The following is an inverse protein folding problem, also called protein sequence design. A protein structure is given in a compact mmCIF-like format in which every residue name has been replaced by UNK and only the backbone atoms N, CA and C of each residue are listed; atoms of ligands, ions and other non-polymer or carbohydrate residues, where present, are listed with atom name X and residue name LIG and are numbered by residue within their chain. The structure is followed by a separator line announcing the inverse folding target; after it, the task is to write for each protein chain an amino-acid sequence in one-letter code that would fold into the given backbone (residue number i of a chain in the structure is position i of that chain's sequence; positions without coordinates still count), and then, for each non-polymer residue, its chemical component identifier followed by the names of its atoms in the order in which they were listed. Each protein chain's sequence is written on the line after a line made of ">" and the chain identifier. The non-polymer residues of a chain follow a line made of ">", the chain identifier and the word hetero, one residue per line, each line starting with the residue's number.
data_IF_049462599462
#
_entry.id   IF_049462599462
#
_cell.length_a   1.000
_cell.length_b   1.000
_cell.length_c   1.000
_cell.angle_alpha   90.00
_cell.angle_beta   90.00
_cell.angle_gamma   90.00
#
_symmetry.space_group_name_H-M   'P 1'
#
loop_
_entity.id
_entity.type
_entity.pdbx_description
1 polymer ?
#
# COMPACT_ATOMS: atom_id res chain seq x y z
N UNK A 1 -21.61 23.98 38.81
CA UNK A 1 -21.69 24.31 37.07
C UNK A 1 -22.12 23.52 36.72
N UNK A 2 -23.10 23.58 35.54
CA UNK A 2 -24.35 22.57 35.06
C UNK A 2 -23.98 21.81 34.26
N UNK A 3 -24.80 20.64 34.67
CA UNK A 3 -24.89 19.32 33.69
C UNK A 3 -25.88 19.60 32.87
N UNK A 4 -25.54 19.22 31.39
CA UNK A 4 -26.70 19.97 30.54
C UNK A 4 -27.20 18.35 29.97
N UNK A 5 -28.46 18.31 29.66
CA UNK A 5 -28.70 17.24 29.03
C UNK A 5 -29.12 17.16 27.61
N UNK A 6 -28.72 16.34 26.65
CA UNK A 6 -29.04 16.00 25.52
C UNK A 6 -30.65 15.65 25.54
N UNK A 7 -31.14 16.88 24.62
CA UNK A 7 -32.92 16.70 24.31
C UNK A 7 -32.23 16.10 22.92
N UNK A 8 -33.11 14.70 23.12
CA UNK A 8 -33.38 14.01 21.30
C UNK A 8 -35.36 14.72 20.88
N UNK A 9 -35.23 15.48 20.11
CA UNK A 9 -36.27 15.86 19.32
C UNK A 9 -36.60 14.92 18.29
N UNK A 10 -37.67 13.76 18.58
CA UNK A 10 -38.03 12.98 17.42
C UNK A 10 -38.78 13.60 16.41
N UNK A 11 -38.34 13.59 15.27
CA UNK A 11 -38.92 14.05 13.92
C UNK A 11 -39.38 12.78 13.57
N UNK A 12 -40.29 12.25 13.23
CA UNK A 12 -40.96 11.41 12.36
C UNK A 12 -41.04 11.95 11.03
N UNK A 13 -39.97 10.64 9.95
CA UNK A 13 -40.95 11.31 8.21
C UNK A 13 -40.66 9.55 8.15
N UNK A 14 -42.33 9.60 7.67
CA UNK A 14 -42.70 8.39 7.49
C UNK A 14 -42.08 7.97 6.17
N UNK A 15 -41.56 6.83 5.61
CA UNK A 15 -41.38 6.52 4.18
C UNK A 15 -41.83 5.30 4.63
N UNK A 16 -42.98 5.28 3.42
CA UNK A 16 -44.05 4.29 3.14
C UNK A 16 -43.45 3.51 1.67
N UNK A 17 -42.35 1.97 2.26
CA UNK A 17 -42.05 1.31 1.28
C UNK A 17 -42.86 0.68 0.66
N UNK A 18 -43.46 0.83 -0.47
CA UNK A 18 -44.38 0.13 -1.91
C UNK A 18 -43.90 -1.66 -1.83
N UNK A 19 -44.42 -2.56 -1.27
CA UNK A 19 -43.92 -4.13 -1.68
C UNK A 19 -44.41 -4.66 -3.26
N UNK A 20 -43.41 -4.12 -4.11
CA UNK A 20 -43.58 -4.83 -5.12
C UNK A 20 -42.16 -4.58 -5.35
N UNK A 21 -41.07 -6.00 -5.29
CA UNK A 21 -39.75 -6.06 -6.14
C UNK A 21 -38.89 -7.18 -4.98
N UNK A 22 -39.04 -7.20 -4.02
CA UNK A 22 -38.24 -7.90 -2.94
C UNK A 22 -38.31 -9.28 -2.93
N UNK A 23 -39.38 -10.15 -4.03
CA UNK A 23 -39.53 -11.49 -3.55
C UNK A 23 -38.58 -12.24 -4.82
N UNK A 24 -37.63 -12.10 -5.60
CA UNK A 24 -36.56 -12.78 -6.33
C UNK A 24 -35.49 -12.50 -6.22
N UNK A 25 -34.72 -12.98 -5.14
CA UNK A 25 -33.39 -13.60 -4.63
C UNK A 25 -33.14 -13.64 -3.51
N UNK A 26 -34.13 -14.09 -2.93
CA UNK A 26 -34.18 -15.46 -2.04
C UNK A 26 -34.83 -16.87 -1.98
N UNK A 27 -34.63 -17.38 -3.62
CA UNK A 27 -35.31 -18.65 -4.02
C UNK A 27 -34.11 -19.19 -4.64
N UNK A 28 -33.13 -18.98 -4.98
CA UNK A 28 -31.87 -19.68 -5.74
C UNK A 28 -30.44 -20.43 -4.84
N UNK A 29 -31.15 -21.04 -3.71
CA UNK A 29 -30.56 -21.49 -2.60
C UNK A 29 -30.62 -22.98 -2.02
N UNK A 30 -31.69 -23.93 -2.57
CA UNK A 30 -32.33 -24.90 -1.84
C UNK A 30 -33.33 -25.67 -3.57
N UNK A 31 -32.68 -26.22 -4.39
CA UNK A 31 -32.96 -27.00 -5.05
C UNK A 31 -32.21 -27.53 -5.79
N UNK A 32 -31.04 -28.34 -5.15
CA UNK A 32 -30.30 -29.74 -5.97
C UNK A 32 -29.21 -30.83 -4.75
N UNK A 33 -29.69 -31.76 -4.64
CA UNK A 33 -29.74 -32.68 -3.73
C UNK A 33 -27.71 -33.00 -3.71
N UNK A 34 -27.57 -32.96 -2.49
CA UNK A 34 -26.94 -34.81 -1.58
C UNK A 34 -26.78 -35.29 -2.62
N UNK A 35 -25.25 -35.59 -2.47
CA UNK A 35 -24.31 -36.78 -2.48
C UNK A 35 -22.94 -36.81 -3.18
N UNK A 36 -22.43 -36.32 -1.96
CA UNK A 36 -20.30 -36.83 -1.42
C UNK A 36 -20.56 -37.18 -0.28
N UNK A 37 -20.12 -38.46 -0.11
CA UNK A 37 -20.41 -39.21 1.23
C UNK A 37 -18.84 -38.42 2.38
N UNK A 38 -18.81 -38.26 3.84
CA UNK A 38 -17.55 -38.36 4.71
C UNK A 38 -16.82 -39.60 4.34
N UNK A 39 -15.43 -38.86 4.22
CA UNK A 39 -14.29 -39.76 4.51
C UNK A 39 -13.48 -38.90 5.14
N UNK A 40 -13.30 -39.13 6.21
CA UNK A 40 -11.75 -39.27 7.06
C UNK A 40 -10.47 -38.40 6.54
N UNK A 41 -9.95 -37.45 7.55
CA UNK A 41 -9.60 -37.69 9.26
C UNK A 41 -8.30 -36.98 8.79
N UNK A 42 -7.32 -36.22 9.68
CA UNK A 42 -6.47 -36.19 10.29
C UNK A 42 -5.38 -35.09 9.13
N UNK A 43 -6.32 -33.95 9.38
CA UNK A 43 -5.49 -32.65 8.86
C UNK A 43 -4.29 -32.47 9.96
N UNK A 44 -2.81 -32.76 10.07
CA UNK A 44 -2.39 -33.13 11.19
C UNK A 44 -1.85 -31.61 11.81
N UNK A 45 -2.01 -31.72 12.99
CA UNK A 45 -1.53 -30.62 14.07
C UNK A 45 -0.31 -31.11 13.88
N UNK A 46 0.27 -30.45 12.96
CA UNK A 46 1.94 -30.34 12.68
C UNK A 46 2.18 -29.02 14.20
N UNK A 47 3.12 -30.04 14.84
CA UNK A 47 3.34 -29.18 16.17
C UNK A 47 3.79 -27.92 15.44
N UNK A 48 3.33 -26.76 15.79
CA UNK A 48 4.70 -25.25 16.26
C UNK A 48 5.94 -25.68 16.93
N UNK A 49 6.50 -26.40 15.73
CA UNK A 49 7.91 -26.42 16.95
C UNK A 49 8.13 -25.12 17.14
N UNK A 50 8.42 -24.57 18.13
CA UNK A 50 8.88 -23.53 18.27
C UNK A 50 10.14 -23.63 17.33
N UNK A 51 10.52 -22.61 16.47
CA UNK A 51 11.72 -22.02 15.64
C UNK A 51 12.91 -22.35 16.75
N UNK A 52 13.94 -23.00 16.97
CA UNK A 52 14.88 -22.59 17.80
C UNK A 52 15.02 -20.73 17.84
N UNK A 53 14.99 -20.45 18.61
CA UNK A 53 15.41 -19.05 18.62
C UNK A 53 16.46 -18.25 17.87
N UNK A 54 16.07 -17.70 16.50
CA UNK A 54 17.31 -17.59 15.53
C UNK A 54 18.03 -16.05 16.07
N UNK A 55 19.19 -16.80 16.47
CA UNK A 55 20.17 -15.50 17.08
C UNK A 55 21.39 -15.33 15.77
N UNK A 56 21.46 -14.18 15.04
CA UNK A 56 22.03 -13.50 13.94
C UNK A 56 22.81 -12.55 14.42
N UNK A 57 24.38 -12.36 14.22
CA UNK A 57 25.45 -11.17 14.83
C UNK A 57 26.01 -10.53 13.45
N UNK A 58 25.64 -9.46 13.42
CA UNK A 58 26.31 -8.24 12.36
C UNK A 58 27.79 -8.29 12.79
N UNK A 59 28.86 -8.20 12.11
CA UNK A 59 30.25 -7.44 12.58
C UNK A 59 30.72 -7.22 10.67
N UNK A 60 31.90 -6.67 11.43
CA UNK A 60 32.84 -6.10 10.03
C UNK A 60 32.47 -5.29 9.30
N UNK A 61 31.92 -3.88 10.18
CA UNK A 61 30.77 -2.81 8.84
C UNK A 61 31.02 -2.00 9.75
N UNK A 62 30.40 -0.91 8.95
CA UNK A 62 30.35 0.61 9.73
C UNK A 62 28.75 0.33 10.52
N UNK A 63 28.98 -0.04 11.99
CA UNK A 63 27.38 -0.08 12.66
C UNK A 63 26.64 1.64 13.54
N UNK A 64 25.91 1.73 13.08
CA UNK A 64 25.36 3.11 13.68
C UNK A 64 24.40 2.70 14.01
N UNK A 65 24.32 3.28 15.86
CA UNK A 65 23.56 3.08 16.65
C UNK A 65 22.76 3.94 16.56
N UNK A 66 22.64 4.85 16.50
CA UNK A 66 21.96 6.30 16.90
C UNK A 66 21.52 6.67 18.50
N UNK A 67 22.40 6.18 19.23
CA UNK A 67 22.79 6.04 20.21
C UNK A 67 24.01 7.62 20.91
N UNK A 68 23.92 8.35 21.19
CA UNK A 68 24.66 9.51 21.42
C UNK A 68 26.16 8.63 22.57
N UNK A 69 25.78 7.87 23.52
CA UNK A 69 26.81 7.21 24.24
C UNK A 69 27.95 6.21 23.27
N UNK A 70 26.70 6.03 22.28
CA UNK A 70 27.61 4.63 21.44
C UNK A 70 27.20 5.12 20.26
N UNK A 71 27.90 5.77 19.22
CA UNK A 71 27.39 6.17 18.26
C UNK A 71 27.71 5.10 17.05
N UNK A 72 28.54 4.60 17.29
CA UNK A 72 29.23 3.34 16.88
C UNK A 72 29.79 2.06 17.09
N UNK A 73 29.73 1.02 16.63
CA UNK A 73 29.70 -0.49 17.09
C UNK A 73 30.42 -1.08 15.95
N UNK A 74 31.11 -2.61 16.54
CA UNK A 74 31.98 -3.31 16.12
C UNK A 74 30.81 -4.71 15.70
N UNK A 75 29.96 -5.23 16.71
CA UNK A 75 28.85 -5.49 16.49
C UNK A 75 27.75 -5.66 17.01
N UNK A 76 26.90 -5.79 16.36
CA UNK A 76 25.06 -6.28 16.55
C UNK A 76 24.57 -7.60 16.68
N UNK A 77 24.06 -8.48 17.90
CA UNK A 77 23.38 -9.57 18.07
C UNK A 77 21.93 -9.48 18.17
N UNK A 78 21.22 -10.12 17.10
CA UNK A 78 19.28 -9.84 17.02
C UNK A 78 19.32 -11.55 17.28
N UNK A 79 18.16 -11.62 18.23
CA UNK A 79 17.24 -12.82 18.47
C UNK A 79 16.11 -12.38 18.27
N UNK A 80 15.07 -13.10 17.70
CA UNK A 80 13.97 -12.87 17.34
C UNK A 80 13.33 -11.40 17.43
N UNK A 81 14.09 -11.10 16.25
CA UNK A 81 13.82 -9.40 15.81
C UNK A 81 14.06 -8.27 16.81
N UNK A 82 14.61 -8.99 17.85
CA UNK A 82 14.88 -7.84 18.95
C UNK A 82 16.69 -7.82 19.37
N UNK A 83 17.28 -6.17 19.58
CA UNK A 83 18.54 -6.47 19.74
C UNK A 83 19.10 -7.08 20.68
N UNK A 84 19.58 -8.06 21.02
CA UNK A 84 20.32 -8.62 22.13
C UNK A 84 21.55 -8.45 22.86
N UNK A 85 22.17 -8.12 21.96
CA UNK A 85 23.53 -7.02 22.66
C UNK A 85 24.49 -6.31 21.71
N UNK A 86 24.84 -4.82 21.61
CA UNK A 86 25.46 -4.40 20.88
C UNK A 86 26.89 -3.89 21.67
N UNK A 87 27.90 -4.02 21.20
CA UNK A 87 28.95 -3.37 21.56
C UNK A 87 30.34 -4.34 20.94
N UNK A 88 31.61 -4.31 21.72
CA UNK A 88 32.56 -4.88 20.72
C UNK A 88 32.34 -6.24 20.21
N UNK A 89 33.07 -7.12 19.72
CA UNK A 89 32.07 -8.18 18.51
C UNK A 89 32.92 -9.45 19.69
N UNK A 90 33.84 -9.10 20.42
CA UNK A 90 34.27 -10.44 21.58
C UNK A 90 32.94 -10.87 22.21
N UNK A 91 32.28 -9.52 22.68
CA UNK A 91 31.38 -9.19 24.18
C UNK A 91 30.37 -10.23 23.24
N UNK A 92 29.37 -9.12 22.13
CA UNK A 92 28.36 -9.99 21.23
C UNK A 92 28.56 -11.30 20.83
N UNK A 93 29.38 -11.62 20.34
CA UNK A 93 30.15 -12.95 19.77
C UNK A 93 29.38 -14.13 21.19
N UNK A 94 29.94 -13.53 22.57
CA UNK A 94 29.99 -14.81 23.84
C UNK A 94 28.23 -14.42 23.95
N UNK A 95 27.59 -13.37 24.33
CA UNK A 95 26.39 -13.25 24.46
C UNK A 95 25.13 -13.87 23.11
N UNK A 96 25.67 -14.14 21.97
CA UNK A 96 25.39 -14.96 21.25
C UNK A 96 25.01 -16.10 20.55
N UNK A 97 25.70 -16.89 21.18
CA UNK A 97 25.96 -18.13 21.99
C UNK A 97 26.63 -18.92 20.43
N UNK A 98 27.20 -19.97 20.60
CA UNK A 98 27.85 -20.81 19.79
C UNK A 98 27.37 -21.32 18.67
N UNK A 99 25.48 -21.62 18.35
CA UNK A 99 24.88 -21.41 17.61
C UNK A 99 24.23 -20.28 16.73
N UNK A 100 24.88 -18.69 16.93
CA UNK A 100 24.74 -17.59 16.65
C UNK A 100 25.50 -17.83 14.64
N UNK A 101 24.47 -17.14 14.01
CA UNK A 101 24.60 -16.86 12.58
C UNK A 101 25.16 -15.63 12.00
N UNK A 102 26.51 -15.57 11.68
CA UNK A 102 27.67 -14.82 12.05
C UNK A 102 27.02 -14.09 9.95
N UNK A 103 26.57 -12.93 10.17
CA UNK A 103 26.80 -11.96 8.85
C UNK A 103 28.24 -10.91 9.05
N UNK A 104 28.78 -11.42 7.84
CA UNK A 104 30.19 -10.29 7.23
C UNK A 104 29.36 -9.25 6.51
N UNK A 105 29.79 -7.83 7.21
CA UNK A 105 29.25 -7.01 6.32
C UNK A 105 30.30 -6.13 5.40
N UNK A 106 30.88 -7.13 5.24
CA UNK A 106 32.23 -6.62 4.21
C UNK A 106 32.58 -5.23 4.25
N UNK A 107 32.76 -4.44 5.48
CA UNK A 107 32.42 -3.23 5.40
C UNK A 107 32.10 -2.16 5.22
N UNK A 108 30.69 -2.85 4.73
CA UNK A 108 29.19 -2.09 4.89
C UNK A 108 28.35 -1.61 5.97
N UNK A 109 27.61 -0.73 5.38
CA UNK A 109 27.27 0.34 6.83
C UNK A 109 25.81 -0.52 7.13
N UNK A 110 25.47 -0.65 8.60
CA UNK A 110 23.93 -1.02 9.38
C UNK A 110 24.04 -0.05 9.73
N UNK A 111 22.53 0.63 9.52
CA UNK A 111 22.04 1.29 10.64
C UNK A 111 20.34 1.49 10.88
N UNK A 112 19.72 1.76 12.07
CA UNK A 112 18.34 1.68 12.19
C UNK A 112 18.02 1.85 10.75
N UNK A 113 16.25 1.11 10.41
CA UNK A 113 15.39 1.34 9.56
C UNK A 113 14.54 2.41 9.55
N UNK A 114 14.92 3.21 8.45
CA UNK A 114 13.32 4.52 8.55
C UNK A 114 12.56 4.26 9.19
N UNK A 115 12.16 5.33 9.94
CA UNK A 115 10.47 4.96 10.35
C UNK A 115 9.66 6.51 9.69
N UNK A 116 8.78 5.69 9.12
CA UNK A 116 7.44 7.36 8.89
C UNK A 116 6.72 7.01 9.60
N UNK A 117 6.69 8.40 10.53
CA UNK A 117 5.66 8.74 11.15
C UNK A 117 3.99 9.02 11.02
N UNK A 118 4.22 9.58 9.69
CA UNK A 118 3.14 9.86 8.84
C UNK A 118 3.04 10.05 7.42
N UNK A 119 2.63 8.71 6.88
CA UNK A 119 2.19 8.80 5.48
C UNK A 119 0.96 8.64 5.02
N UNK A 120 0.55 8.53 3.62
CA UNK A 120 -0.84 7.78 3.12
C UNK A 120 -0.66 6.86 2.23
N UNK A 121 0.39 6.00 2.92
CA UNK A 121 0.67 4.80 2.06
C UNK A 121 -0.34 3.99 1.28
N UNK A 122 -1.73 4.14 1.36
CA UNK A 122 -3.08 3.43 0.61
C UNK A 122 -2.89 4.49 -0.81
N UNK A 123 -2.59 5.65 -0.27
CA UNK A 123 -3.18 6.75 -1.54
C UNK A 123 -1.82 6.68 -2.32
N UNK A 124 -0.46 6.51 -1.85
CA UNK A 124 0.88 6.31 -2.49
C UNK A 124 0.62 5.11 -2.99
N UNK A 125 0.23 4.17 -2.64
CA UNK A 125 -0.20 2.68 -3.57
C UNK A 125 -1.13 3.07 -4.64
N UNK A 126 -1.90 3.54 -4.40
CA UNK A 126 -2.95 4.10 -5.52
C UNK A 126 -2.17 4.31 -6.67
N UNK A 127 -1.56 5.79 -6.23
CA UNK A 127 -0.58 6.08 -7.57
C UNK A 127 -0.11 5.46 -8.79
N UNK A 128 0.65 4.34 -7.60
CA UNK A 128 1.25 3.12 -8.69
C UNK A 128 0.79 2.66 -9.49
N UNK A 129 -0.87 2.35 -9.43
CA UNK A 129 -1.77 1.66 -10.12
C UNK A 129 -2.29 2.74 -11.12
N UNK A 130 -1.87 4.12 -11.50
CA UNK A 130 -2.39 4.82 -12.00
C UNK A 130 -1.37 5.94 -13.19
N UNK A 131 -1.56 5.89 -14.30
CA UNK A 131 -0.48 6.27 -15.11
C UNK A 131 0.13 7.79 -14.40
N UNK A 132 1.45 7.64 -14.51
CA UNK A 132 2.13 8.71 -13.95
C UNK A 132 1.94 10.39 -14.81
N UNK A 133 1.06 11.09 -14.76
CA UNK A 133 0.62 12.30 -15.24
C UNK A 133 1.88 13.95 -14.68
N UNK A 134 2.78 13.32 -13.90
CA UNK A 134 3.68 13.97 -12.93
C UNK A 134 4.86 15.01 -14.17
N UNK A 135 4.53 16.55 -13.95
CA UNK A 135 5.68 16.94 -15.01
C UNK A 135 7.54 16.60 -14.84
N UNK A 136 7.99 17.21 -15.32
CA UNK A 136 9.36 17.25 -15.09
C UNK A 136 10.24 17.52 -13.35
N UNK A 137 10.79 16.87 -13.04
CA UNK A 137 11.12 15.96 -13.15
C UNK A 137 10.82 14.53 -12.96
N UNK A 138 9.67 14.43 -12.28
CA UNK A 138 8.56 13.72 -11.40
C UNK A 138 8.09 12.80 -12.65
N UNK A 139 7.86 12.87 -14.02
CA UNK A 139 7.20 12.61 -14.71
C UNK A 139 8.01 13.22 -16.45
N UNK A 140 6.94 12.39 -17.25
CA UNK A 140 7.65 13.23 -18.31
C UNK A 140 6.60 14.08 -19.20
N UNK A 141 5.33 14.96 -18.46
CA UNK A 141 4.81 15.32 -19.16
C UNK A 141 5.22 17.11 -19.22
N UNK A 142 4.85 17.43 -19.95
CA UNK A 142 5.27 18.97 -21.03
C UNK A 142 3.95 19.63 -21.43
N UNK A 143 3.05 18.96 -21.91
CA UNK A 143 2.13 19.52 -22.87
C UNK A 143 0.52 18.48 -22.61
N UNK A 144 -0.64 18.58 -22.98
CA UNK A 144 -1.65 17.73 -23.18
C UNK A 144 -1.54 16.66 -24.47
N UNK A 145 -0.33 16.97 -25.00
CA UNK A 145 -0.30 15.93 -26.00
C UNK A 145 0.56 14.56 -25.38
N UNK A 146 1.50 15.25 -24.40
CA UNK A 146 2.54 14.36 -23.45
C UNK A 146 1.18 13.52 -22.78
N UNK A 147 -0.01 14.18 -21.97
CA UNK A 147 -0.98 13.42 -21.27
C UNK A 147 -1.95 12.27 -22.58
N UNK A 148 -2.03 12.66 -23.79
CA UNK A 148 -2.38 11.63 -24.43
C UNK A 148 -1.50 10.55 -24.78
N UNK A 149 -0.34 11.11 -25.24
CA UNK A 149 0.77 10.28 -25.78
C UNK A 149 0.77 8.91 -24.32
N UNK A 150 0.90 9.45 -23.22
CA UNK A 150 1.51 8.90 -21.82
C UNK A 150 -0.72 7.34 -21.68
N UNK A 151 -1.12 8.42 -21.60
CA UNK A 151 -2.38 7.55 -21.71
C UNK A 151 -2.28 6.58 -22.85
N UNK A 152 -2.12 6.07 -24.12
CA UNK A 152 -1.83 5.31 -24.87
C UNK A 152 -1.01 4.43 -24.77
N UNK A 153 -0.08 4.85 -24.05
CA UNK A 153 1.46 4.01 -23.49
C UNK A 153 1.11 2.81 -22.72
N UNK A 154 -0.13 3.72 -21.16
CA UNK A 154 -0.09 2.85 -20.17
C UNK A 154 -1.04 1.88 -20.73
N UNK A 155 -2.30 2.11 -21.36
CA UNK A 155 -3.65 1.53 -22.01
C UNK A 155 -2.78 0.15 -22.58
N UNK A 156 -1.76 0.29 -23.53
CA UNK A 156 -1.45 -1.33 -23.94
C UNK A 156 -0.77 -1.60 -23.35
N UNK A 157 0.03 -1.35 -21.74
CA UNK A 157 1.12 -1.91 -20.87
C UNK A 157 -0.08 -2.69 -19.92
N UNK A 158 -1.35 -2.02 -19.87
CA UNK A 158 -2.06 -2.11 -18.70
C UNK A 158 -3.87 -2.00 -19.05
N UNK A 159 -4.09 -2.39 -19.95
CA UNK A 159 -5.78 -2.78 -20.00
C UNK A 159 -6.80 -2.75 -19.33
N UNK A 160 -8.02 -1.78 -18.94
CA UNK A 160 -8.57 -2.15 -17.47
C UNK A 160 -9.26 -3.14 -18.08
N UNK A 161 -10.26 -3.58 -17.76
CA UNK A 161 -11.51 -4.49 -17.70
C UNK A 161 -12.36 -3.91 -18.09
N UNK A 162 -13.84 -4.72 -18.74
CA UNK A 162 -14.74 -3.93 -19.11
C UNK A 162 -15.35 -2.96 -17.79
N UNK A 163 -15.56 -2.02 -17.86
CA UNK A 163 -16.05 -0.98 -17.08
C UNK A 163 -14.78 -0.22 -15.79
N UNK A 164 -13.92 -1.09 -15.89
CA UNK A 164 -12.91 -0.16 -15.29
C UNK A 164 -12.27 1.28 -15.77
N UNK A 165 -12.15 2.25 -15.39
CA UNK A 165 -11.88 3.42 -15.64
C UNK A 165 -10.61 3.37 -16.07
N UNK A 166 -9.45 4.26 -16.70
CA UNK A 166 -8.14 4.56 -17.08
C UNK A 166 -8.06 5.65 -15.93
N UNK A 167 -6.98 5.91 -15.17
CA UNK A 167 -6.88 6.67 -14.40
C UNK A 167 -5.61 6.85 -14.21
N UNK A 168 -5.42 8.51 -14.61
CA UNK A 168 -4.42 9.10 -14.14
C UNK A 168 -3.88 10.02 -13.30
N UNK A 169 -3.18 10.22 -12.56
CA UNK A 169 -3.12 11.32 -11.69
C UNK A 169 -1.55 11.96 -11.86
N UNK A 170 -1.66 13.22 -11.33
CA UNK A 170 -0.48 14.15 -11.05
C UNK A 170 0.14 15.19 -12.32
N UNK A 171 -1.04 15.81 -12.76
CA UNK A 171 -0.98 16.70 -14.13
C UNK A 171 -0.94 17.80 -12.94
N UNK A 172 -0.21 18.93 -13.71
CA UNK A 172 -0.56 20.51 -13.14
C UNK A 172 -0.28 21.46 -14.25
N UNK A 173 -1.66 22.01 -14.53
CA UNK A 173 -2.02 23.12 -15.92
C UNK A 173 -0.98 24.21 -15.72
N UNK A 174 -0.50 24.85 -14.88
CA UNK A 174 0.34 25.63 -14.81
C UNK A 174 1.95 25.16 -15.67
N UNK A 175 2.28 23.94 -15.62
CA UNK A 175 3.71 23.46 -15.86
C UNK A 175 3.19 22.77 -17.61
N UNK A 176 2.13 22.72 -17.98
CA UNK A 176 1.37 22.62 -19.25
C UNK A 176 2.24 23.72 -20.28
N UNK A 177 2.56 23.18 -21.64
CA UNK A 177 2.04 24.69 -22.47
C UNK A 177 1.35 25.05 -22.59
N UNK A 178 0.55 24.60 -22.83
CA UNK A 178 -0.62 25.13 -23.04
C UNK A 178 -1.32 26.06 -22.41
N UNK A 179 -1.12 26.31 -20.63
CA UNK A 179 -1.42 26.76 -19.71
C UNK A 179 -2.76 26.83 -19.17
N UNK A 180 -3.18 25.55 -19.50
CA UNK A 180 -4.65 25.18 -19.01
C UNK A 180 -5.11 23.62 -18.78
N UNK A 181 -6.23 23.70 -18.46
CA UNK A 181 -6.70 22.20 -17.96
C UNK A 181 -6.89 21.76 -19.39
N UNK A 182 -6.35 20.34 -19.15
CA UNK A 182 -7.17 19.54 -20.14
C UNK A 182 -9.00 19.17 -20.14
N UNK A 183 -9.04 19.26 -21.10
CA UNK A 183 -10.92 19.45 -21.25
C UNK A 183 -11.38 17.73 -21.71
N UNK A 184 -12.71 17.51 -21.45
CA UNK A 184 -13.53 16.36 -22.08
C UNK A 184 -12.88 15.84 -23.29
N UNK A 185 -12.73 17.04 -24.32
CA UNK A 185 -12.31 16.48 -25.90
C UNK A 185 -10.80 15.89 -25.40
N UNK A 186 -10.08 16.69 -25.25
CA UNK A 186 -9.06 16.20 -24.84
C UNK A 186 -8.70 14.40 -24.57
N UNK A 187 -9.38 14.54 -23.48
CA UNK A 187 -9.32 12.90 -22.93
C UNK A 187 -10.57 12.04 -24.39
N UNK A 188 -11.51 12.50 -24.91
CA UNK A 188 -12.50 11.67 -26.09
C UNK A 188 -11.47 11.37 -27.12
N UNK A 189 -10.39 12.09 -27.46
CA UNK A 189 -9.25 12.08 -28.06
C UNK A 189 -8.40 11.01 -28.35
N UNK A 190 -8.78 10.45 -26.83
CA UNK A 190 -8.01 8.98 -26.31
C UNK A 190 -8.54 7.84 -26.52
N UNK A 191 -10.04 7.63 -25.97
CA UNK A 191 -11.00 7.16 -25.80
C UNK A 191 -12.32 7.86 -25.38
N UNK A 192 -13.45 6.80 -26.30
CA UNK A 192 -14.94 7.54 -26.21
C UNK A 192 -15.72 6.21 -25.51
N UNK A 193 -14.92 5.15 -25.40
CA UNK A 193 -15.42 4.05 -24.77
C UNK A 193 -14.94 3.58 -23.38
N UNK A 194 -13.77 3.97 -23.26
CA UNK A 194 -13.32 3.62 -21.97
C UNK A 194 -13.19 4.73 -20.91
N UNK A 195 -13.73 5.08 -19.95
CA UNK A 195 -14.02 6.06 -19.05
C UNK A 195 -12.04 6.57 -18.30
N UNK A 196 -12.41 7.96 -18.56
CA UNK A 196 -10.78 8.51 -18.33
C UNK A 196 -10.59 9.33 -16.94
N UNK A 197 -10.21 9.11 -16.10
CA UNK A 197 -9.81 10.37 -14.98
C UNK A 197 -8.96 10.52 -14.87
N UNK A 198 -8.56 11.74 -14.87
CA UNK A 198 -7.25 12.59 -15.21
C UNK A 198 -7.05 13.47 -13.45
N UNK A 199 -6.64 13.23 -12.60
CA UNK A 199 -6.63 13.75 -11.58
C UNK A 199 -5.65 14.82 -11.25
N UNK A 200 -5.99 15.80 -11.24
CA UNK A 200 -4.80 16.99 -10.65
C UNK A 200 -3.93 16.63 -9.72
N UNK A 201 -2.69 17.41 -9.77
CA UNK A 201 -1.36 16.98 -9.17
C UNK A 201 -2.06 16.97 -7.12
N UNK A 202 -2.87 17.62 -7.15
CA UNK A 202 -3.36 18.84 -6.05
C UNK A 202 -4.25 17.43 -5.23
N UNK A 203 -4.86 16.54 -5.96
CA UNK A 203 -6.13 15.72 -5.64
C UNK A 203 -7.10 16.32 -5.25
N UNK A 204 -6.94 17.99 -5.98
CA UNK A 204 -8.82 18.35 -5.34
C UNK A 204 -9.24 18.61 -7.05
N UNK A 205 -8.69 18.17 -7.52
CA UNK A 205 -9.51 18.60 -9.07
C UNK A 205 -9.20 17.22 -10.18
N UNK A 206 -10.25 17.30 -10.79
CA UNK A 206 -10.03 16.15 -11.63
C UNK A 206 -10.96 16.55 -12.75
N UNK A 207 -10.44 15.63 -14.45
CA UNK A 207 -11.55 15.99 -15.56
C UNK A 207 -11.88 14.75 -16.53
N UNK A 208 -13.20 14.26 -16.47
CA UNK A 208 -14.03 13.30 -17.03
C UNK A 208 -14.17 13.39 -18.28
#
# INVERSE_FOLDING_TARGET
>A
MALIRVRAMRHSFGWKATSEGAGMMIRTMLDNGLRVTIAAGMFALAAVAGAAAKTTVYTNGVILTMNDAMPQTEAVAVKDGRILAVGAKRTVLTKAGANAEIIDLDGRTLMPGFIDSHSHVSLTGGKLAFANMSPRPAGPIASIEDIKAEFRRWLKQHPPKPGEPLVGMGYDHSQLKEHRHPTRHDLDAISRTIPIVLIHFSGHQAVL
#
